data_IF_045291354649
#
_entry.id   IF_045291354649
#
_cell.length_a   1.000
_cell.length_b   1.000
_cell.length_c   1.000
_cell.angle_alpha   90.00
_cell.angle_beta   90.00
_cell.angle_gamma   90.00
#
_symmetry.space_group_name_H-M   'P 1'
#
loop_
_entity.id
_entity.type
_entity.pdbx_description
1 polymer ?
#
# COMPACT_ATOMS: atom_id res chain seq x y z
N UNK A 1 -50.39 8.31 14.16
CA UNK A 1 -49.56 8.37 12.82
C UNK A 1 -48.95 9.59 13.36
N UNK A 2 -47.15 9.33 14.03
CA UNK A 2 -46.75 9.78 14.52
C UNK A 2 -45.16 9.82 14.64
N UNK A 3 -45.03 10.72 12.75
CA UNK A 3 -43.70 10.72 12.42
C UNK A 3 -42.52 11.39 13.59
N UNK A 4 -41.90 9.88 13.94
CA UNK A 4 -40.26 11.61 14.81
C UNK A 4 -39.75 11.51 13.10
N UNK A 5 -39.60 13.27 13.57
CA UNK A 5 -38.52 12.96 12.40
C UNK A 5 -37.03 13.40 13.38
N UNK A 6 -36.41 12.21 13.57
CA UNK A 6 -34.76 11.90 14.01
C UNK A 6 -33.55 12.83 13.16
N UNK A 7 -34.09 14.24 14.36
CA UNK A 7 -32.78 15.22 13.42
C UNK A 7 -31.49 14.69 13.88
N UNK A 8 -30.79 13.92 12.82
CA UNK A 8 -29.59 14.63 12.26
C UNK A 8 -28.38 14.56 13.50
N UNK A 9 -27.60 13.80 13.57
CA UNK A 9 -26.40 13.70 14.21
C UNK A 9 -24.97 13.35 13.22
N UNK A 10 -25.31 13.90 12.10
CA UNK A 10 -23.72 13.87 11.86
C UNK A 10 -22.71 14.62 12.19
N UNK A 11 -22.05 13.75 12.78
CA UNK A 11 -20.08 14.04 13.81
C UNK A 11 -19.91 13.97 12.34
N UNK A 12 -19.37 15.09 11.86
CA UNK A 12 -18.39 15.30 10.89
C UNK A 12 -17.72 13.91 10.63
N UNK A 13 -17.86 13.39 9.77
CA UNK A 13 -17.25 12.32 9.30
C UNK A 13 -16.06 12.84 8.69
N UNK A 14 -15.16 13.11 8.64
CA UNK A 14 -13.56 13.28 8.14
C UNK A 14 -13.73 12.60 7.17
N UNK A 15 -13.92 13.31 6.00
CA UNK A 15 -14.28 12.22 4.42
C UNK A 15 -12.47 12.04 3.90
N UNK A 16 -12.28 11.23 4.40
CA UNK A 16 -10.86 10.52 4.28
C UNK A 16 -10.76 10.13 2.49
N UNK A 17 -10.05 10.76 1.76
CA UNK A 17 -10.00 10.36 0.38
C UNK A 17 -8.51 9.76 -0.35
N UNK A 18 -8.66 8.75 -1.34
CA UNK A 18 -7.68 7.94 -1.52
C UNK A 18 -7.03 7.99 -3.07
N UNK A 19 -5.98 8.49 -3.39
CA UNK A 19 -5.40 7.98 -5.02
C UNK A 19 -4.37 7.03 -4.42
N UNK A 20 -4.46 6.63 -6.15
CA UNK A 20 -3.20 5.45 -6.04
C UNK A 20 -2.31 5.97 -6.69
N UNK A 21 -1.08 5.99 -6.22
CA UNK A 21 0.25 6.54 -7.17
C UNK A 21 0.80 5.27 -7.78
N UNK A 22 1.37 6.12 -8.55
CA UNK A 22 1.81 4.99 -9.82
C UNK A 22 3.60 5.77 -10.22
N UNK A 23 4.62 4.87 -9.79
CA UNK A 23 5.81 5.36 -9.56
C UNK A 23 6.52 4.89 -11.03
N UNK A 24 6.79 5.61 -12.07
CA UNK A 24 7.58 5.08 -13.00
C UNK A 24 9.10 5.32 -13.11
N UNK A 25 9.58 4.18 -13.80
CA UNK A 25 11.37 4.70 -14.19
C UNK A 25 12.30 4.64 -12.32
N UNK A 26 11.53 4.66 -11.20
CA UNK A 26 12.19 4.60 -9.98
C UNK A 26 12.59 2.78 -9.65
N UNK A 27 13.61 2.86 -9.19
CA UNK A 27 14.08 1.65 -8.81
C UNK A 27 13.66 1.30 -7.22
N UNK A 28 13.51 0.36 -6.59
CA UNK A 28 13.30 -0.03 -5.43
C UNK A 28 14.56 0.25 -4.31
N UNK A 29 15.86 0.29 -4.91
CA UNK A 29 16.88 1.23 -3.93
C UNK A 29 16.86 2.60 -3.85
N UNK A 30 15.76 3.30 -5.08
CA UNK A 30 15.77 4.95 -4.80
C UNK A 30 15.12 5.55 -3.71
N UNK A 31 14.34 4.36 -3.12
CA UNK A 31 13.32 4.81 -1.94
C UNK A 31 13.91 3.99 -0.77
N UNK A 32 14.21 4.64 0.59
CA UNK A 32 14.40 3.61 1.64
C UNK A 32 13.15 3.46 1.95
N UNK A 33 12.22 2.62 3.28
CA UNK A 33 11.32 2.44 4.15
C UNK A 33 11.28 3.48 5.00
N UNK A 34 10.10 4.41 4.83
CA UNK A 34 10.18 5.28 5.99
C UNK A 34 11.05 6.49 5.13
N UNK A 35 11.29 6.77 3.92
CA UNK A 35 11.86 7.82 3.57
C UNK A 35 10.49 8.90 3.69
N UNK A 36 11.26 10.23 4.15
CA UNK A 36 10.39 11.29 4.15
C UNK A 36 9.75 11.26 3.08
N UNK A 37 8.28 12.38 2.14
CA UNK A 37 7.82 12.79 1.02
C UNK A 37 7.22 14.12 0.97
N UNK A 38 7.09 14.91 0.03
CA UNK A 38 6.64 15.86 0.16
C UNK A 38 5.99 16.13 -1.63
N UNK A 39 4.61 15.46 -1.30
CA UNK A 39 3.59 15.65 -2.24
C UNK A 39 2.74 17.07 -2.84
N UNK A 40 2.75 17.48 -3.35
CA UNK A 40 2.94 19.33 -3.93
C UNK A 40 1.75 19.39 -5.28
N UNK A 41 0.89 20.35 -5.48
CA UNK A 41 0.42 20.59 -6.65
C UNK A 41 -0.90 19.59 -6.67
N UNK A 42 -1.42 19.20 -6.00
CA UNK A 42 -2.62 17.97 -5.98
C UNK A 42 -3.52 18.86 -6.88
N UNK A 43 -4.07 20.22 -6.67
CA UNK A 43 -4.84 21.00 -7.27
C UNK A 43 -4.42 21.41 -8.81
N UNK A 44 -3.19 21.41 -9.08
CA UNK A 44 -2.75 21.34 -10.27
C UNK A 44 -2.53 20.43 -11.78
N UNK A 45 -2.75 20.46 -13.28
CA UNK A 45 -2.74 19.05 -13.92
C UNK A 45 -0.92 18.68 -13.63
N UNK A 46 -0.09 18.82 -12.97
CA UNK A 46 0.86 18.49 -12.91
C UNK A 46 1.71 18.74 -11.50
N UNK A 47 0.84 17.71 -11.00
CA UNK A 47 1.61 17.76 -9.20
C UNK A 47 3.20 16.94 -9.26
N UNK A 48 3.69 17.44 -8.16
CA UNK A 48 5.21 17.05 -8.19
C UNK A 48 5.43 16.36 -6.82
N UNK A 49 5.96 15.29 -7.06
CA UNK A 49 6.46 14.23 -5.65
C UNK A 49 8.10 14.55 -5.15
N UNK A 50 8.13 14.82 -3.97
CA UNK A 50 9.84 14.67 -3.58
C UNK A 50 9.98 13.69 -2.54
N UNK A 51 11.04 12.62 -2.78
CA UNK A 51 11.04 11.54 -2.05
C UNK A 51 12.25 11.76 -1.17
N UNK A 52 12.72 11.48 -0.02
CA UNK A 52 13.99 11.69 0.43
C UNK A 52 14.85 13.05 0.57
N UNK A 53 16.19 13.27 -0.29
CA UNK A 53 16.46 14.85 -0.46
C UNK A 53 17.23 14.67 -1.82
N UNK A 54 16.70 13.64 -2.96
CA UNK A 54 16.95 13.59 -4.08
C UNK A 54 16.40 13.43 -5.23
N UNK A 55 15.01 12.35 -4.78
CA UNK A 55 13.97 12.10 -5.77
C UNK A 55 13.24 12.78 -6.19
N UNK A 56 13.02 13.86 -7.25
CA UNK A 56 11.78 14.60 -8.01
C UNK A 56 11.17 13.68 -8.69
N UNK A 57 10.21 14.19 -8.97
CA UNK A 57 9.09 13.32 -9.82
C UNK A 57 7.81 14.13 -10.03
N UNK A 58 7.60 14.36 -11.37
CA UNK A 58 6.48 15.13 -11.69
C UNK A 58 5.35 14.22 -12.14
N UNK A 59 4.11 14.48 -12.04
CA UNK A 59 3.04 13.88 -12.26
C UNK A 59 2.24 14.62 -12.71
N UNK A 60 1.28 13.54 -13.32
CA UNK A 60 -0.06 13.60 -14.31
C UNK A 60 -0.99 12.61 -13.93
N UNK A 61 -1.79 13.16 -14.23
CA UNK A 61 -3.42 12.86 -13.77
C UNK A 61 -4.27 11.46 -15.08
N UNK A 62 -4.21 10.28 -14.74
CA UNK A 62 -4.79 9.26 -15.61
C UNK A 62 -5.67 8.83 -15.21
N UNK A 63 -6.91 8.93 -15.81
CA UNK A 63 -8.48 7.88 -15.73
C UNK A 63 -7.97 7.00 -15.86
N UNK A 64 -8.36 6.00 -15.06
CA UNK A 64 -8.20 4.23 -15.30
C UNK A 64 -9.69 3.82 -16.08
N UNK A 65 -9.20 2.93 -16.85
CA UNK A 65 -10.70 2.16 -17.55
C UNK A 65 -10.69 1.01 -16.29
N UNK A 66 -12.12 1.24 -15.67
CA UNK A 66 -12.93 0.81 -14.46
C UNK A 66 -12.74 1.31 -12.91
N UNK A 67 -12.30 0.63 -11.78
CA UNK A 67 -12.41 0.71 -10.23
C UNK A 67 -11.09 -0.12 -9.82
N UNK A 68 -10.24 0.35 -8.85
CA UNK A 68 -9.34 -0.39 -8.11
C UNK A 68 -9.65 -0.27 -7.16
N UNK A 69 -9.81 -1.88 -6.24
CA UNK A 69 -10.21 -1.78 -5.20
C UNK A 69 -9.30 -1.83 -4.41
N UNK A 70 -9.07 -1.24 -2.88
CA UNK A 70 -7.92 -1.07 -2.12
C UNK A 70 -8.50 -2.07 -0.42
N UNK A 71 -7.08 -2.42 -0.03
CA UNK A 71 -7.45 -3.45 0.57
C UNK A 71 -6.60 -3.46 1.51
N UNK A 72 -6.75 -3.13 3.42
CA UNK A 72 -5.90 -2.96 4.09
C UNK A 72 -5.75 -4.31 5.01
N UNK A 73 -4.25 -4.86 5.14
CA UNK A 73 -4.05 -6.13 6.05
C UNK A 73 -4.57 -5.83 7.27
N UNK A 74 -5.13 -6.56 8.30
CA UNK A 74 -5.42 -6.37 9.51
C UNK A 74 -4.36 -7.32 10.40
N UNK A 75 -3.00 -6.57 11.10
CA UNK A 75 -2.78 -7.78 11.89
C UNK A 75 -3.37 -8.09 13.15
N UNK A 76 -4.26 -8.99 12.96
CA UNK A 76 -5.24 -9.83 13.72
C UNK A 76 -3.87 -10.54 14.92
N UNK A 77 -3.67 -10.27 15.89
CA UNK A 77 -2.15 -10.73 16.94
C UNK A 77 -3.06 -12.39 17.07
N UNK A 78 -2.30 -13.38 17.10
CA UNK A 78 -2.16 -14.63 16.73
C UNK A 78 -3.60 -15.45 17.77
N UNK A 79 -4.30 -15.47 17.73
CA UNK A 79 -5.49 -15.82 18.82
C UNK A 79 -5.40 -16.82 19.59
N UNK A 80 -4.47 -16.52 21.14
CA UNK A 80 -4.31 -17.66 22.12
C UNK A 80 -5.37 -18.93 21.51
N UNK A 81 -4.26 -20.12 21.42
CA UNK A 81 -5.12 -21.47 21.42
C UNK A 81 -5.59 -20.96 22.49
N UNK A 82 -7.01 -21.33 22.86
CA UNK A 82 -7.76 -21.63 23.87
C UNK A 82 -7.68 -23.31 24.42
N UNK A 83 -6.54 -23.77 25.12
CA UNK A 83 -6.38 -25.15 25.09
C UNK A 83 -7.77 -25.13 26.42
N UNK A 84 -8.95 -25.38 26.20
CA UNK A 84 -9.75 -25.56 26.63
C UNK A 84 -10.14 -27.42 27.35
N UNK A 85 -8.59 -27.64 27.91
CA UNK A 85 -8.72 -29.40 28.22
C UNK A 85 -9.73 -29.62 28.94
N UNK A 86 -11.12 -30.38 28.28
CA UNK A 86 -12.13 -31.26 29.44
C UNK A 86 -11.45 -32.65 28.40
N UNK A 87 -10.98 -33.60 30.03
CA UNK A 87 -10.72 -34.87 29.03
C UNK A 87 -12.29 -36.03 29.10
N UNK A 88 -12.68 -36.05 28.29
CA UNK A 88 -13.60 -37.40 28.26
C UNK A 88 -12.89 -38.28 27.16
N UNK A 89 -13.05 -39.55 27.67
CA UNK A 89 -12.25 -40.89 27.11
C UNK A 89 -12.72 -41.68 26.21
N UNK A 90 -11.94 -42.22 25.75
CA UNK A 90 -11.61 -43.61 24.93
C UNK A 90 -12.65 -43.63 23.48
N UNK A 91 -11.64 -43.15 22.24
CA UNK A 91 -11.40 -44.52 21.84
C UNK A 91 -10.22 -44.30 20.36
N UNK A 92 -9.84 -45.57 20.51
CA UNK A 92 -8.37 -45.57 19.49
C UNK A 92 -8.86 -45.34 17.60
N UNK A 93 -8.33 -43.87 17.22
CA UNK A 93 -7.89 -44.23 15.79
C UNK A 93 -7.20 -43.10 15.81
N UNK A 94 -5.86 -42.98 14.87
CA UNK A 94 -4.97 -41.94 14.94
C UNK A 94 -4.89 -41.50 14.16
N UNK A 95 -5.49 -40.10 13.55
CA UNK A 95 -5.42 -40.10 12.04
C UNK A 95 -4.15 -39.04 12.64
N UNK A 96 -2.35 -39.22 12.49
CA UNK A 96 -1.40 -37.98 12.75
C UNK A 96 -1.75 -36.82 11.23
N UNK A 97 -2.91 -35.55 11.41
CA UNK A 97 -3.31 -34.98 10.70
C UNK A 97 -2.68 -33.30 11.99
N UNK A 98 -1.37 -33.41 11.63
CA UNK A 98 -0.44 -32.02 11.99
C UNK A 98 -1.66 -31.40 10.65
N UNK A 99 -2.58 -30.60 10.81
CA UNK A 99 -2.85 -29.48 10.13
C UNK A 99 -2.08 -28.18 10.27
N UNK A 100 -1.21 -28.01 9.70
CA UNK A 100 -0.43 -27.04 9.71
C UNK A 100 -1.49 -25.71 9.16
N UNK A 101 -2.18 -25.76 9.65
CA UNK A 101 -3.32 -24.35 9.25
C UNK A 101 -2.49 -22.94 9.18
N UNK A 102 -2.37 -22.66 7.69
CA UNK A 102 -1.35 -21.63 7.55
C UNK A 102 -2.30 -20.69 7.98
N UNK A 103 -1.70 -19.64 8.60
CA UNK A 103 -2.16 -18.30 9.47
C UNK A 103 -2.91 -17.52 7.97
N UNK A 104 -4.42 -17.66 8.50
CA UNK A 104 -4.96 -16.70 7.77
C UNK A 104 -4.97 -15.57 7.68
N UNK A 105 -4.75 -14.75 7.00
CA UNK A 105 -4.94 -13.25 6.99
C UNK A 105 -6.24 -12.73 6.41
N UNK A 106 -6.94 -11.71 7.48
CA UNK A 106 -7.64 -10.89 7.49
C UNK A 106 -7.84 -9.25 6.40
N UNK A 107 -8.49 -9.03 5.55
CA UNK A 107 -8.29 -7.80 5.14
C UNK A 107 -9.66 -7.41 5.11
N UNK A 108 -9.27 -5.66 4.88
CA UNK A 108 -10.59 -5.34 5.36
C UNK A 108 -10.43 -4.18 3.61
N UNK A 109 -11.57 -3.87 3.30
CA UNK A 109 -11.74 -2.79 2.22
C UNK A 109 -11.47 -1.49 2.54
N UNK A 110 -10.39 -0.81 2.00
CA UNK A 110 -10.32 0.38 2.37
C UNK A 110 -10.74 1.74 1.45
N UNK A 111 -10.49 1.55 0.28
CA UNK A 111 -11.17 2.31 -0.91
C UNK A 111 -11.55 1.84 -2.20
N UNK A 112 -12.08 2.56 -3.32
CA UNK A 112 -12.55 2.11 -4.50
C UNK A 112 -11.90 3.40 -5.46
N UNK A 113 -10.80 3.72 -5.93
CA UNK A 113 -10.59 4.86 -6.70
C UNK A 113 -10.43 4.25 -8.16
N UNK A 114 -11.00 5.48 -9.11
CA UNK A 114 -10.58 5.68 -10.71
C UNK A 114 -10.08 6.09 -11.00
N UNK A 115 -9.20 6.97 -10.66
CA UNK A 115 -8.18 7.65 -11.08
C UNK A 115 -6.44 7.35 -10.40
N UNK A 116 -5.21 7.60 -11.18
CA UNK A 116 -4.19 7.11 -10.91
C UNK A 116 -3.32 8.48 -11.19
N UNK A 117 -2.35 8.77 -10.19
CA UNK A 117 -0.91 10.03 -10.26
C UNK A 117 -0.24 9.23 -10.71
N UNK A 118 0.43 9.00 -12.13
CA UNK A 118 1.73 8.81 -12.78
C UNK A 118 2.76 9.45 -12.47
N UNK A 119 3.71 9.36 -11.77
CA UNK A 119 5.16 10.18 -11.68
C UNK A 119 5.84 9.22 -12.41
N UNK A 120 7.18 10.46 -13.10
CA UNK A 120 8.12 10.07 -13.42
C UNK A 120 9.20 10.90 -13.52
N UNK A 121 10.29 10.42 -12.75
CA UNK A 121 11.78 11.80 -12.50
C UNK A 121 11.77 12.00 -13.13
N UNK A 122 12.34 13.77 -12.78
CA UNK A 122 12.50 14.89 -13.89
C UNK A 122 13.78 14.83 -14.19
N UNK A 123 14.82 14.09 -14.04
CA UNK A 123 15.81 13.62 -14.50
C UNK A 123 16.65 12.17 -14.51
N UNK A 124 16.17 11.61 -15.40
CA UNK A 124 16.59 10.43 -16.06
C UNK A 124 17.77 10.46 -17.04
N UNK A 125 18.31 11.45 -16.82
CA UNK A 125 19.59 11.22 -17.49
C UNK A 125 21.15 11.21 -17.12
N UNK A 126 21.27 10.27 -15.54
CA UNK A 126 22.03 9.73 -15.27
C UNK A 126 22.49 8.53 -14.38
N UNK A 127 22.46 7.34 -15.59
CA UNK A 127 23.12 6.06 -15.00
C UNK A 127 23.71 5.42 -16.39
N UNK A 128 24.09 6.28 -17.63
CA UNK A 128 24.17 5.86 -18.62
C UNK A 128 26.01 5.69 -18.52
N UNK A 129 26.43 6.59 -17.63
CA UNK A 129 28.25 6.92 -17.53
C UNK A 129 28.45 6.43 -16.48
N UNK A 130 28.56 5.56 -15.68
CA UNK A 130 29.59 4.76 -14.98
C UNK A 130 30.14 3.42 -15.34
N UNK A 131 29.60 2.80 -16.17
CA UNK A 131 29.94 1.54 -17.30
C UNK A 131 31.33 1.77 -18.04
N UNK A 132 31.62 2.87 -18.42
CA UNK A 132 32.35 3.14 -19.19
C UNK A 132 33.81 4.15 -18.58
N UNK A 133 34.60 4.32 -17.18
CA UNK A 133 35.80 4.66 -17.01
C UNK A 133 37.16 4.04 -15.87
N UNK A 134 36.95 2.51 -16.97
CA UNK A 134 37.87 1.23 -16.26
C UNK A 134 38.43 0.73 -17.70
N UNK A 135 38.92 0.98 -18.19
CA UNK A 135 40.43 0.03 -19.15
C UNK A 135 40.71 0.96 -20.42
N UNK A 136 41.32 2.34 -20.15
CA UNK A 136 42.42 2.73 -20.60
C UNK A 136 43.46 3.29 -19.51
N UNK A 137 44.44 2.20 -18.97
CA UNK A 137 45.28 2.35 -18.55
C UNK A 137 46.65 1.57 -19.18
N UNK A 138 46.77 1.89 -20.58
CA UNK A 138 48.09 1.38 -20.97
C UNK A 138 49.48 0.83 -19.82
N UNK A 139 49.85 0.30 -20.06
CA UNK A 139 51.45 -0.68 -20.08
C UNK A 139 51.33 -1.55 -21.43
#
# INVERSE_FOLDING_TARGET
>A
MSEALEKDKEIGEEEEEYVLLELDNCLYSDISPGAPFVLSGLDTLMPTLVVGDSLKMIGEYEETIGTCYLFSESETEPKPTSDEMTPSEENTDKPASSSKEAPSKEVNHLASVQKILKFWPINAEHSQHRAYQHKDREV
#
